data_IF_426281430109
#
_entry.id   IF_426281430109
#
_cell.length_a   1.000
_cell.length_b   1.000
_cell.length_c   1.000
_cell.angle_alpha   90.00
_cell.angle_beta   90.00
_cell.angle_gamma   90.00
#
_symmetry.space_group_name_H-M   'P 1'
#
loop_
_entity.id
_entity.type
_entity.pdbx_description
1 polymer ?
#
# COMPACT_ATOMS: atom_id res chain seq x y z
N UNK A 1 -6.15 -13.08 -10.75
CA UNK A 1 -6.33 -11.95 -10.53
C UNK A 1 -6.21 -11.36 -9.70
N UNK A 2 -5.36 -11.33 -8.58
CA UNK A 2 -5.16 -11.19 -7.16
C UNK A 2 -4.14 -10.78 -6.90
N UNK A 3 -3.02 -9.32 -7.98
CA UNK A 3 -2.74 -8.64 -7.54
C UNK A 3 -3.19 -7.51 -6.99
N UNK A 4 -2.90 -6.82 -5.88
CA UNK A 4 -3.16 -5.28 -5.80
C UNK A 4 -1.86 -4.41 -5.45
N UNK A 5 -2.42 -3.05 -5.51
CA UNK A 5 -1.07 -2.19 -4.88
C UNK A 5 -1.91 -1.36 -4.12
N UNK A 6 -1.12 -0.42 -3.62
CA UNK A 6 -1.71 0.86 -2.62
C UNK A 6 -0.39 2.21 -3.44
N UNK A 7 -0.72 3.04 -3.82
CA UNK A 7 -0.64 3.97 -4.24
C UNK A 7 -0.33 5.37 -3.82
N UNK A 8 0.39 5.92 -3.06
CA UNK A 8 -0.24 7.68 -3.05
C UNK A 8 0.06 8.31 -4.01
N UNK A 9 -0.89 9.20 -4.59
CA UNK A 9 -1.01 9.52 -5.68
C UNK A 9 -0.66 11.30 -5.15
N UNK A 10 -0.61 12.58 -6.19
CA UNK A 10 -0.44 13.63 -6.44
C UNK A 10 -2.11 14.05 -6.74
N UNK A 11 -2.80 14.71 -5.62
CA UNK A 11 -4.16 14.83 -6.17
C UNK A 11 -4.41 15.46 -6.96
N UNK A 12 -4.11 16.49 -7.63
CA UNK A 12 -4.01 17.70 -8.40
C UNK A 12 -4.04 16.95 -9.96
N UNK A 13 -2.83 15.88 -10.20
CA UNK A 13 -2.31 15.50 -11.49
C UNK A 13 -2.52 13.95 -11.62
N UNK A 14 -3.13 13.62 -10.63
CA UNK A 14 -2.71 12.00 -10.80
C UNK A 14 -1.50 11.40 -10.45
N UNK A 15 -0.27 11.96 -10.70
CA UNK A 15 0.96 11.36 -10.53
C UNK A 15 1.22 10.64 -9.59
N UNK A 16 1.66 9.17 -9.59
CA UNK A 16 1.83 8.69 -8.54
C UNK A 16 3.27 8.72 -7.46
N UNK A 17 3.23 8.92 -6.66
CA UNK A 17 4.43 9.53 -5.77
C UNK A 17 5.06 8.32 -4.91
N UNK A 18 4.39 7.43 -4.17
CA UNK A 18 4.82 6.09 -4.31
C UNK A 18 3.68 5.03 -4.42
N UNK A 19 4.62 3.69 -4.40
CA UNK A 19 3.16 2.64 -4.48
C UNK A 19 3.79 1.43 -3.80
N UNK A 20 3.10 0.93 -2.98
CA UNK A 20 3.81 -0.28 -2.36
C UNK A 20 2.54 -1.84 -2.93
N UNK A 21 3.37 -2.46 -3.64
CA UNK A 21 3.28 -3.99 -3.84
C UNK A 21 2.56 -4.42 -2.97
N UNK A 22 1.53 -4.98 -2.91
CA UNK A 22 0.86 -6.17 -2.12
C UNK A 22 1.70 -7.61 -2.25
N UNK A 23 2.09 -8.22 -1.11
CA UNK A 23 2.07 -9.77 -1.56
C UNK A 23 0.95 -10.49 -2.41
N UNK A 24 1.48 -11.20 -3.63
CA UNK A 24 0.71 -12.23 -4.07
C UNK A 24 -0.32 -12.63 -3.19
N UNK A 25 -1.80 -12.92 -3.83
CA UNK A 25 -2.80 -13.14 -3.28
C UNK A 25 -3.45 -12.61 -2.27
N UNK A 26 -3.00 -11.14 -2.18
CA UNK A 26 -3.67 -10.15 -1.66
C UNK A 26 -4.62 -8.80 -2.53
N UNK A 27 -5.71 -9.16 -2.42
CA UNK A 27 -7.03 -8.20 -2.71
C UNK A 27 -6.78 -6.99 -1.70
N UNK A 28 -7.32 -5.48 -2.11
CA UNK A 28 -7.44 -4.48 -1.39
C UNK A 28 -8.77 -4.60 -2.03
N UNK A 29 -9.82 -4.24 -1.38
CA UNK A 29 -11.51 -4.13 -1.90
C UNK A 29 -11.58 -2.29 -1.73
N UNK A 30 -11.08 -2.31 -0.22
CA UNK A 30 -11.00 -1.03 0.64
C UNK A 30 -10.04 -0.41 1.18
N UNK A 31 -9.88 0.61 1.81
CA UNK A 31 -8.49 1.20 2.06
C UNK A 31 -9.31 2.48 3.44
N UNK A 32 -9.20 2.61 4.69
CA UNK A 32 -9.64 3.70 5.63
C UNK A 32 -8.29 4.07 6.69
N UNK A 33 -8.49 5.51 6.99
CA UNK A 33 -7.03 6.05 7.84
C UNK A 33 -7.28 6.22 9.64
N UNK A 34 -6.19 5.51 9.92
CA UNK A 34 -6.14 5.81 11.27
C UNK A 34 -6.42 7.40 11.66
N UNK A 35 -6.23 8.41 10.78
CA UNK A 35 -5.89 9.58 11.12
C UNK A 35 -5.31 10.02 11.47
N UNK A 36 -3.60 9.14 11.48
CA UNK A 36 -2.52 9.03 12.05
C UNK A 36 -1.61 8.95 10.75
N UNK A 37 -0.86 7.70 11.05
CA UNK A 37 0.39 7.47 9.94
C UNK A 37 -0.25 6.07 8.96
N UNK A 38 -1.23 5.34 9.80
CA UNK A 38 -1.56 4.06 8.88
C UNK A 38 -2.76 3.90 8.31
N UNK A 39 -2.95 3.38 7.55
CA UNK A 39 -4.24 2.76 6.96
C UNK A 39 -4.64 1.46 6.89
N UNK A 40 -5.51 1.28 6.89
CA UNK A 40 -6.09 -0.26 7.43
C UNK A 40 -6.62 -0.52 5.20
N UNK A 41 -6.31 -1.69 5.23
CA UNK A 41 -6.54 -2.38 3.67
C UNK A 41 -7.84 -3.75 4.25
N UNK A 42 -9.20 -3.71 3.50
CA UNK A 42 -9.71 -4.82 3.48
C UNK A 42 -9.50 -5.72 2.53
N UNK A 43 -9.52 -6.85 2.64
CA UNK A 43 -9.14 -8.13 1.68
C UNK A 43 -10.37 -8.54 0.78
N UNK A 44 -11.53 -7.80 1.11
CA UNK A 44 -12.61 -8.47 0.18
C UNK A 44 -13.21 -9.98 0.49
N UNK A 45 -13.58 -10.63 0.18
CA UNK A 45 -13.89 -12.17 0.01
C UNK A 45 -12.84 -13.06 1.06
N UNK A 46 -11.39 -12.71 1.51
CA UNK A 46 -10.84 -12.89 2.25
C UNK A 46 -10.98 -13.14 4.03
N UNK A 47 -11.95 -12.01 4.25
CA UNK A 47 -12.03 -11.44 5.25
C UNK A 47 -11.22 -10.88 6.05
N UNK A 48 -9.79 -10.44 5.74
CA UNK A 48 -8.70 -10.11 6.07
C UNK A 48 -8.35 -8.47 6.19
N UNK A 49 -7.88 -7.71 7.24
CA UNK A 49 -7.66 -6.27 7.38
C UNK A 49 -5.84 -6.35 7.47
N UNK A 50 -5.28 -5.32 6.47
CA UNK A 50 -3.73 -5.38 6.70
C UNK A 50 -3.66 -3.74 7.39
N UNK A 51 -3.09 -3.78 8.32
CA UNK A 51 -2.03 -2.42 8.23
C UNK A 51 -1.19 -2.10 7.77
N UNK A 52 -1.50 -0.86 6.81
CA UNK A 52 0.20 -0.90 6.51
C UNK A 52 0.28 0.89 6.97
N UNK A 53 1.86 1.35 6.83
CA UNK A 53 2.10 2.56 7.53
C UNK A 53 3.11 3.49 6.60
N UNK A 54 2.85 4.83 6.61
CA UNK A 54 3.19 5.97 5.94
C UNK A 54 4.82 5.48 6.41
N UNK A 55 5.72 5.51 5.19
CA UNK A 55 7.14 4.95 5.06
C UNK A 55 7.79 6.84 6.22
N UNK A 56 8.73 6.56 7.02
CA UNK A 56 9.31 7.67 7.80
C UNK A 56 10.17 8.45 6.41
N UNK A 57 10.46 9.83 6.31
CA UNK A 57 11.16 10.07 5.35
C UNK A 57 12.32 10.18 5.78
N UNK A 58 13.16 9.41 5.01
CA UNK A 58 14.41 8.77 5.81
C UNK A 58 14.81 7.18 5.41
N UNK A 59 13.44 6.58 5.61
CA UNK A 59 13.67 5.02 5.52
C UNK A 59 13.47 4.91 3.55
N UNK A 60 14.44 4.96 2.91
CA UNK A 60 14.44 4.48 1.67
C UNK A 60 14.99 2.45 1.56
N UNK A 61 14.36 1.87 1.87
CA UNK A 61 14.54 0.66 2.38
C UNK A 61 15.19 -0.23 1.37
N UNK A 62 16.51 -0.57 1.48
CA UNK A 62 17.36 -1.03 0.71
C UNK A 62 16.50 -1.84 -0.28
N UNK A 63 16.70 -1.55 -1.37
CA UNK A 63 15.77 -2.34 -2.36
C UNK A 63 17.07 -3.60 -3.07
N UNK A 64 16.71 -5.13 -2.37
CA UNK A 64 17.79 -6.00 -2.39
C UNK A 64 18.35 -6.19 -4.02
N UNK A 65 19.10 -5.56 -5.05
CA UNK A 65 19.75 -5.67 -6.30
C UNK A 65 20.42 -6.96 -6.03
N UNK A 66 19.54 -8.25 -6.05
CA UNK A 66 20.42 -9.35 -6.30
C UNK A 66 20.11 -10.05 -7.28
N UNK A 67 20.23 -9.98 -8.67
CA UNK A 67 20.14 -11.02 -9.74
C UNK A 67 19.15 -11.87 -10.43
#
# INVERSE_FOLDING_TARGET
GDESDVRRIEPETGKVLEKLDMPPGTGVSGLESDGGDQFFCGGGNSGKVRAIRRPRRGSQTPVDSTS
#
